data_IF_469625456993
#
_entry.id   IF_469625456993
#
_cell.length_a   1.000
_cell.length_b   1.000
_cell.length_c   1.000
_cell.angle_alpha   90.00
_cell.angle_beta   90.00
_cell.angle_gamma   90.00
#
_symmetry.space_group_name_H-M   'P 1'
#
loop_
_entity.id
_entity.type
_entity.pdbx_description
1 polymer ?
#
# COMPACT_ATOMS: atom_id res chain seq x y z
N UNK A 1 31.12 -50.10 -84.19
CA UNK A 1 32.30 -50.67 -83.50
C UNK A 1 33.02 -49.39 -82.67
N UNK A 2 34.16 -49.95 -81.48
CA UNK A 2 35.20 -48.97 -80.64
C UNK A 2 34.29 -47.76 -80.23
N UNK A 3 34.05 -47.94 -78.48
CA UNK A 3 35.44 -47.40 -77.76
C UNK A 3 35.37 -46.13 -77.47
N UNK A 4 34.92 -45.34 -75.98
CA UNK A 4 35.28 -45.89 -74.89
C UNK A 4 35.13 -44.62 -74.19
N UNK A 5 34.69 -44.62 -72.79
CA UNK A 5 34.62 -44.01 -71.12
C UNK A 5 36.03 -42.96 -71.36
N UNK A 6 35.51 -41.97 -70.22
CA UNK A 6 35.84 -41.40 -69.37
C UNK A 6 35.06 -39.96 -68.56
N UNK A 7 34.11 -39.83 -67.38
CA UNK A 7 34.73 -39.54 -65.88
C UNK A 7 34.63 -37.61 -66.09
N UNK A 8 33.66 -37.45 -64.54
CA UNK A 8 34.34 -36.72 -63.60
C UNK A 8 33.37 -35.57 -63.59
N UNK A 9 32.61 -35.41 -62.34
CA UNK A 9 31.66 -34.34 -61.85
C UNK A 9 30.95 -32.78 -62.24
N UNK A 10 29.98 -32.37 -61.21
CA UNK A 10 29.23 -31.99 -61.70
C UNK A 10 29.89 -30.03 -60.68
N UNK A 11 29.52 -29.48 -61.37
CA UNK A 11 28.92 -27.79 -61.38
C UNK A 11 27.83 -27.02 -61.68
N UNK A 12 27.18 -27.31 -60.60
CA UNK A 12 25.75 -26.80 -61.11
C UNK A 12 25.95 -25.19 -60.61
N UNK A 13 25.88 -24.43 -62.13
CA UNK A 13 24.81 -23.07 -61.79
C UNK A 13 23.90 -23.13 -62.94
N UNK A 14 22.60 -23.00 -62.44
CA UNK A 14 21.90 -22.21 -63.40
C UNK A 14 21.26 -20.91 -62.79
N UNK A 15 21.08 -20.17 -63.35
CA UNK A 15 20.23 -19.02 -63.35
C UNK A 15 19.01 -19.10 -64.18
N UNK A 16 18.09 -18.57 -63.78
CA UNK A 16 16.86 -18.09 -64.60
C UNK A 16 15.98 -19.34 -65.00
N UNK A 17 14.60 -19.35 -65.22
CA UNK A 17 14.00 -18.26 -65.38
C UNK A 17 12.34 -18.85 -64.30
N UNK A 18 11.40 -17.60 -64.23
CA UNK A 18 10.02 -17.95 -64.18
C UNK A 18 9.35 -18.77 -63.56
N UNK A 19 8.45 -18.75 -62.44
CA UNK A 19 6.90 -19.15 -62.53
C UNK A 19 6.77 -17.78 -61.28
N UNK A 20 5.61 -16.87 -62.35
CA UNK A 20 4.78 -16.05 -61.33
C UNK A 20 3.74 -16.54 -61.20
N UNK A 21 3.40 -17.09 -59.73
CA UNK A 21 2.53 -17.16 -58.88
C UNK A 21 1.53 -16.91 -58.50
N UNK A 22 0.39 -15.99 -59.16
CA UNK A 22 -0.44 -15.31 -58.92
C UNK A 22 -1.08 -16.05 -57.62
N UNK A 23 -0.46 -15.24 -56.34
CA UNK A 23 -1.53 -15.17 -55.34
C UNK A 23 -2.96 -14.35 -55.24
N UNK A 24 -3.84 -15.38 -55.71
CA UNK A 24 -5.65 -14.27 -56.17
C UNK A 24 -6.09 -14.45 -54.26
N UNK A 25 -6.16 -13.63 -53.11
CA UNK A 25 -6.53 -13.63 -51.82
C UNK A 25 -8.13 -13.23 -52.14
N UNK A 26 -8.63 -14.66 -52.57
CA UNK A 26 -9.88 -14.60 -52.48
C UNK A 26 -10.24 -14.22 -50.77
N UNK A 27 -11.45 -13.41 -50.92
CA UNK A 27 -11.54 -13.27 -49.29
C UNK A 27 -13.14 -13.08 -49.78
N UNK A 28 -13.68 -14.12 -49.39
CA UNK A 28 -15.18 -14.12 -49.40
C UNK A 28 -15.92 -12.84 -48.88
N UNK A 29 -16.51 -11.88 -49.22
CA UNK A 29 -17.15 -10.92 -47.98
C UNK A 29 -18.22 -10.56 -47.98
N UNK A 30 -19.16 -11.86 -47.88
CA UNK A 30 -20.70 -11.68 -48.01
C UNK A 30 -20.85 -13.13 -46.52
N UNK A 31 -20.51 -13.23 -45.67
CA UNK A 31 -21.32 -13.61 -44.61
C UNK A 31 -20.29 -13.54 -42.98
N UNK A 32 -19.92 -11.89 -42.54
CA UNK A 32 -19.69 -11.80 -41.57
C UNK A 32 -20.02 -10.42 -40.94
N UNK A 33 -21.45 -9.75 -41.92
CA UNK A 33 -22.06 -8.90 -41.91
C UNK A 33 -23.57 -9.02 -40.96
N UNK A 34 -23.71 -10.49 -40.24
CA UNK A 34 -24.70 -10.79 -39.88
C UNK A 34 -24.73 -11.30 -37.59
N UNK A 35 -23.42 -10.62 -37.71
CA UNK A 35 -23.11 -10.75 -36.06
C UNK A 35 -22.87 -9.13 -35.20
N UNK A 36 -22.63 -8.22 -36.08
CA UNK A 36 -22.75 -6.91 -35.38
C UNK A 36 -23.80 -6.60 -35.65
N UNK A 37 -25.19 -6.29 -35.74
CA UNK A 37 -26.22 -5.80 -35.57
C UNK A 37 -27.30 -6.18 -34.69
N UNK A 38 -26.58 -7.28 -33.63
CA UNK A 38 -26.90 -7.58 -32.33
C UNK A 38 -26.53 -6.66 -30.84
N UNK A 39 -25.65 -5.84 -31.22
CA UNK A 39 -24.41 -4.88 -30.24
C UNK A 39 -24.91 -3.68 -30.40
N UNK A 40 -25.40 -3.11 -31.43
CA UNK A 40 -26.04 -1.57 -31.60
C UNK A 40 -27.15 -1.22 -31.00
N UNK A 41 -27.93 -2.45 -30.01
CA UNK A 41 -29.32 -2.41 -29.70
C UNK A 41 -29.47 -1.60 -28.23
N UNK A 42 -28.86 -1.87 -27.64
CA UNK A 42 -28.57 -2.11 -26.49
C UNK A 42 -27.78 -0.52 -25.73
N UNK A 43 -27.08 0.06 -26.48
CA UNK A 43 -26.48 1.13 -25.63
C UNK A 43 -27.10 2.43 -25.86
N UNK A 44 -28.22 2.48 -25.40
CA UNK A 44 -29.07 3.94 -25.71
C UNK A 44 -29.71 3.89 -24.03
N UNK A 45 -29.64 3.05 -23.25
CA UNK A 45 -30.87 3.38 -21.83
C UNK A 45 -30.03 3.47 -20.62
N UNK A 46 -28.38 3.58 -20.22
CA UNK A 46 -28.14 3.77 -19.27
C UNK A 46 -26.73 3.88 -18.78
N UNK A 47 -26.81 5.92 -19.35
CA UNK A 47 -25.73 6.73 -18.87
C UNK A 47 -26.32 8.03 -18.10
N UNK A 48 -27.33 7.87 -18.10
CA UNK A 48 -28.14 9.52 -17.38
C UNK A 48 -28.44 9.75 -15.89
N UNK A 49 -28.37 8.16 -15.30
CA UNK A 49 -28.92 8.88 -13.73
C UNK A 49 -27.55 8.25 -12.65
N UNK A 50 -26.05 9.29 -12.75
CA UNK A 50 -25.27 9.47 -11.91
C UNK A 50 -24.25 10.51 -11.63
N UNK A 51 -25.07 11.44 -12.87
CA UNK A 51 -23.74 13.00 -12.66
C UNK A 51 -24.95 14.18 -12.58
N UNK A 52 -25.85 14.01 -11.59
CA UNK A 52 -26.83 15.07 -10.83
C UNK A 52 -26.45 15.36 -8.99
N UNK A 53 -25.33 14.89 -8.32
CA UNK A 53 -24.84 15.29 -7.57
C UNK A 53 -23.05 16.06 -7.14
N UNK A 54 -22.52 16.95 -7.66
CA UNK A 54 -21.53 18.33 -8.22
C UNK A 54 -21.80 19.16 -8.19
N UNK A 55 -22.89 20.09 -8.24
CA UNK A 55 -23.95 21.33 -8.81
C UNK A 55 -24.76 21.53 -8.99
N UNK A 56 -25.18 22.18 -7.01
CA UNK A 56 -25.62 23.07 -6.46
C UNK A 56 -24.85 23.00 -4.79
N UNK A 57 -24.51 24.22 -5.29
CA UNK A 57 -24.47 25.53 -4.07
C UNK A 57 -23.61 26.59 -4.20
N UNK A 58 -24.45 27.85 -4.99
CA UNK A 58 -23.65 29.15 -5.00
C UNK A 58 -24.67 30.12 -4.46
N UNK A 59 -24.69 31.28 -4.14
CA UNK A 59 -25.00 32.26 -3.59
C UNK A 59 -26.40 32.48 -3.41
N UNK A 60 -26.69 32.59 -1.70
CA UNK A 60 -27.73 33.38 -1.53
C UNK A 60 -26.81 34.51 -0.37
N UNK A 61 -27.09 35.48 -0.22
CA UNK A 61 -26.60 36.31 0.42
C UNK A 61 -27.38 37.33 0.70
N UNK A 62 -27.93 37.62 1.98
CA UNK A 62 -28.84 39.03 2.15
C UNK A 62 -28.54 39.23 3.77
N UNK A 63 -27.99 39.96 4.50
CA UNK A 63 -27.66 40.62 5.27
C UNK A 63 -28.80 41.25 6.32
N UNK A 64 -28.39 40.62 7.55
CA UNK A 64 -29.27 41.44 8.67
C UNK A 64 -28.31 40.75 10.03
N UNK A 65 -27.66 41.99 10.99
CA UNK A 65 -27.12 42.12 12.32
C UNK A 65 -25.97 42.37 12.47
N UNK A 66 -25.89 43.80 11.91
CA UNK A 66 -25.02 44.87 13.22
C UNK A 66 -24.84 45.13 14.18
N UNK A 67 -24.09 44.73 15.48
CA UNK A 67 -24.35 44.98 16.74
C UNK A 67 -23.39 44.37 17.83
N UNK A 68 -22.30 45.29 17.93
CA UNK A 68 -21.63 45.85 19.24
C UNK A 68 -20.23 45.13 19.04
N UNK A 69 -18.85 45.82 19.13
CA UNK A 69 -17.32 45.24 20.14
C UNK A 69 -17.96 45.45 21.51
N UNK A 70 -17.51 44.79 22.38
CA UNK A 70 -15.48 44.61 22.67
C UNK A 70 -15.43 43.29 23.18
N UNK A 71 -14.14 43.13 24.14
CA UNK A 71 -12.72 43.24 23.23
C UNK A 71 -12.68 41.80 23.24
N UNK A 72 -11.06 41.06 22.71
CA UNK A 72 -10.62 40.11 22.69
C UNK A 72 -9.77 40.12 24.01
N UNK A 73 -10.12 39.01 24.91
CA UNK A 73 -9.45 39.21 26.21
C UNK A 73 -8.72 37.11 25.99
N UNK A 74 -7.79 37.00 26.48
CA UNK A 74 -6.78 35.49 26.08
C UNK A 74 -7.68 34.69 26.96
N UNK A 75 -8.07 33.56 26.13
CA UNK A 75 -8.31 32.22 26.68
C UNK A 75 -7.59 31.39 26.09
N UNK A 76 -6.33 30.35 26.77
CA UNK A 76 -5.43 29.29 26.29
C UNK A 76 -6.79 27.96 26.73
N UNK A 77 -6.81 27.20 26.03
CA UNK A 77 -7.55 25.69 26.04
C UNK A 77 -8.29 25.70 25.09
N UNK A 78 -8.22 25.40 24.07
CA UNK A 78 -9.41 24.71 22.94
C UNK A 78 -9.04 23.24 23.07
N UNK A 79 -10.26 22.78 24.13
CA UNK A 79 -9.75 21.03 24.20
C UNK A 79 -10.11 20.72 23.51
N UNK A 80 -9.31 19.31 23.07
CA UNK A 80 -9.31 18.48 21.97
C UNK A 80 -10.98 17.64 22.29
N UNK A 81 -12.14 17.48 21.79
CA UNK A 81 -13.09 17.29 21.90
C UNK A 81 -12.32 15.11 22.37
N UNK A 82 -13.12 14.88 22.46
CA UNK A 82 -12.30 13.39 22.97
C UNK A 82 -12.64 12.39 22.17
N UNK A 83 -12.33 12.04 21.13
CA UNK A 83 -12.34 11.10 20.01
C UNK A 83 -12.14 9.56 21.24
N UNK A 84 -13.47 8.77 21.13
CA UNK A 84 -13.36 7.62 21.78
C UNK A 84 -12.43 6.36 20.57
N UNK A 85 -11.04 7.09 20.91
CA UNK A 85 -9.71 6.29 20.25
C UNK A 85 -9.67 5.46 20.73
N UNK A 86 -10.26 4.88 21.68
CA UNK A 86 -10.32 3.11 22.33
C UNK A 86 -10.64 1.79 20.69
N UNK A 87 -11.34 2.18 20.51
CA UNK A 87 -11.79 1.70 19.21
C UNK A 87 -11.09 1.33 17.86
N UNK A 88 -10.47 2.51 17.89
CA UNK A 88 -8.72 2.63 17.15
C UNK A 88 -7.77 1.49 17.50
N UNK A 89 -7.79 1.58 18.75
CA UNK A 89 -6.53 0.19 19.34
C UNK A 89 -6.85 -1.05 18.98
N UNK A 90 -8.47 -1.33 18.63
CA UNK A 90 -8.96 -2.64 18.45
C UNK A 90 -8.17 -3.13 17.13
N UNK A 91 -7.40 -4.22 16.83
CA UNK A 91 -6.92 -4.84 15.57
C UNK A 91 -7.54 -6.18 15.10
N UNK A 92 -8.59 -6.71 16.25
CA UNK A 92 -9.04 -8.29 15.76
C UNK A 92 -8.52 -9.01 14.93
N UNK A 93 -8.73 -9.70 14.20
CA UNK A 93 -7.60 -10.50 13.50
C UNK A 93 -6.53 -9.48 12.37
N UNK A 94 -6.48 -8.53 12.63
CA UNK A 94 -4.87 -7.93 12.07
C UNK A 94 -3.91 -7.43 12.91
N UNK A 95 -3.92 -7.83 14.38
CA UNK A 95 -2.83 -7.98 15.05
C UNK A 95 -1.69 -9.21 14.97
N UNK A 96 -1.87 -10.12 14.78
CA UNK A 96 -0.65 -10.56 14.43
C UNK A 96 0.16 -10.53 12.89
N UNK A 97 -0.35 -10.10 12.31
CA UNK A 97 -0.23 -9.25 10.79
C UNK A 97 0.82 -8.03 10.29
N UNK A 98 2.29 -8.77 9.98
CA UNK A 98 3.40 -7.91 10.25
C UNK A 98 3.01 -6.82 8.60
N UNK A 99 2.74 -8.24 7.40
CA UNK A 99 2.37 -7.21 6.39
C UNK A 99 0.58 -7.91 6.00
N UNK A 100 -0.02 -7.23 5.54
CA UNK A 100 -1.41 -8.12 4.26
C UNK A 100 -1.11 -7.32 2.78
N UNK A 101 -1.86 -8.10 2.07
CA UNK A 101 -1.99 -7.60 0.57
C UNK A 101 -2.76 -8.79 -0.06
N UNK A 102 -3.09 -8.02 -1.19
CA UNK A 102 -3.68 -9.33 -2.31
C UNK A 102 -3.39 -9.19 -3.55
N UNK A 103 -2.35 -8.21 -3.59
CA UNK A 103 -1.72 -7.96 -5.25
C UNK A 103 -0.18 -8.32 -5.08
N UNK A 104 0.32 -8.86 -4.07
CA UNK A 104 1.59 -9.40 -4.28
C UNK A 104 2.86 -8.65 -3.53
N UNK A 105 4.02 -9.51 -3.84
CA UNK A 105 5.53 -8.49 -3.20
C UNK A 105 6.30 -9.12 -4.05
N UNK A 106 7.35 -7.89 -4.57
CA UNK A 106 8.66 -7.56 -5.22
C UNK A 106 9.71 -7.49 -3.99
N UNK A 107 10.47 -8.19 -4.09
CA UNK A 107 11.44 -8.44 -2.76
C UNK A 107 13.14 -8.15 -3.15
N UNK A 108 13.65 -7.42 -3.45
CA UNK A 108 15.37 -7.16 -3.32
C UNK A 108 15.88 -7.25 -2.45
N UNK A 109 17.41 -8.48 -2.11
CA UNK A 109 17.70 -8.29 -1.24
C UNK A 109 17.29 -8.97 0.29
N UNK A 110 18.06 -8.86 1.57
CA UNK A 110 17.67 -9.65 2.42
C UNK A 110 16.42 -8.81 3.51
N UNK A 111 14.90 -9.04 3.18
CA UNK A 111 13.90 -8.74 3.74
C UNK A 111 13.95 -9.19 5.25
N UNK A 112 13.64 -8.98 6.28
CA UNK A 112 12.85 -9.66 7.63
C UNK A 112 11.46 -8.88 7.86
N UNK A 113 10.89 -10.10 8.13
CA UNK A 113 9.46 -10.15 8.40
C UNK A 113 9.33 -10.81 10.00
N UNK A 114 9.48 -9.41 11.14
CA UNK A 114 8.54 -10.79 12.15
C UNK A 114 6.87 -10.00 12.74
N UNK A 115 6.37 -11.47 12.33
CA UNK A 115 4.91 -11.27 12.71
C UNK A 115 4.59 -11.70 11.14
N UNK A 116 3.49 -12.41 11.24
CA UNK A 116 1.92 -12.99 10.22
C UNK A 116 2.58 -12.30 9.29
N UNK A 117 1.93 -12.71 7.87
CA UNK A 117 2.31 -12.59 6.39
C UNK A 117 1.33 -12.66 5.66
N UNK A 118 0.34 -11.79 4.84
CA UNK A 118 -0.78 -12.49 3.79
C UNK A 118 -0.29 -11.97 2.55
N UNK A 119 -0.45 -12.97 1.54
CA UNK A 119 -0.36 -12.47 0.13
C UNK A 119 -1.36 -13.12 -0.54
N UNK A 120 -2.10 -13.12 -0.82
CA UNK A 120 -3.67 -14.01 -1.58
C UNK A 120 -4.32 -12.85 -2.14
N UNK A 121 -4.65 -12.93 -3.11
CA UNK A 121 -4.68 -14.12 -4.14
C UNK A 121 -3.74 -13.90 -5.00
N UNK A 122 -2.62 -12.67 -5.45
CA UNK A 122 -1.69 -12.32 -5.96
C UNK A 122 -0.44 -12.76 -5.45
N UNK A 123 0.18 -13.92 -5.13
CA UNK A 123 1.44 -14.03 -5.19
C UNK A 123 2.84 -13.81 -6.47
N UNK A 124 3.79 -12.59 -6.30
CA UNK A 124 4.51 -12.97 -7.33
C UNK A 124 5.49 -13.30 -6.99
N UNK A 125 6.35 -14.24 -7.63
CA UNK A 125 7.39 -15.27 -7.45
C UNK A 125 8.60 -14.58 -7.92
N UNK A 126 9.88 -14.33 -7.11
CA UNK A 126 11.08 -13.74 -7.33
C UNK A 126 11.78 -14.72 -7.49
N UNK A 127 11.70 -15.65 -8.60
CA UNK A 127 12.63 -17.00 -9.42
C UNK A 127 13.15 -17.85 -8.47
N UNK A 128 13.83 -18.73 -8.72
CA UNK A 128 14.33 -20.06 -7.91
C UNK A 128 15.72 -19.81 -7.47
N UNK A 129 15.20 -20.35 -5.31
CA UNK A 129 16.52 -20.32 -4.62
C UNK A 129 15.70 -19.67 -3.62
N UNK A 130 14.92 -18.94 -3.36
CA UNK A 130 14.71 -17.62 -2.50
C UNK A 130 13.08 -18.13 -1.94
N UNK A 131 13.14 -18.33 0.12
CA UNK A 131 12.66 -19.21 0.13
C UNK A 131 11.75 -18.19 1.39
N UNK A 132 10.42 -18.43 1.51
CA UNK A 132 9.34 -17.59 2.41
C UNK A 132 9.60 -18.10 3.56
N UNK A 133 10.76 -17.03 4.66
CA UNK A 133 11.40 -17.40 6.32
C UNK A 133 10.88 -16.62 6.87
N UNK A 134 9.73 -16.98 7.82
CA UNK A 134 9.34 -15.83 8.95
C UNK A 134 10.34 -15.73 10.13
N UNK A 135 11.31 -15.49 10.30
CA UNK A 135 11.66 -15.51 11.59
C UNK A 135 13.54 -15.21 11.19
N UNK A 136 14.32 -16.13 12.18
CA UNK A 136 15.56 -15.77 12.77
C UNK A 136 16.46 -16.74 12.01
N UNK A 137 16.57 -16.42 10.86
CA UNK A 137 18.03 -16.57 9.66
C UNK A 137 17.46 -16.07 8.58
N UNK A 138 18.03 -14.70 8.19
CA UNK A 138 17.58 -13.97 6.84
C UNK A 138 16.69 -14.99 5.70
N UNK A 139 15.67 -14.29 5.70
CA UNK A 139 14.63 -13.68 4.27
C UNK A 139 13.31 -13.96 4.48
N UNK A 140 12.61 -12.58 3.80
CA UNK A 140 11.79 -12.97 2.86
C UNK A 140 12.06 -13.10 1.42
N UNK A 141 11.95 -14.48 1.06
CA UNK A 141 11.64 -14.64 -0.29
C UNK A 141 10.49 -15.35 -0.66
N UNK A 142 10.06 -15.25 -2.03
CA UNK A 142 9.10 -15.96 -2.47
C UNK A 142 9.65 -17.29 -3.58
N UNK A 143 9.88 -18.75 -3.09
CA UNK A 143 10.26 -19.55 -3.72
C UNK A 143 8.45 -20.34 -4.37
N UNK A 144 8.71 -20.19 -5.47
CA UNK A 144 7.74 -20.65 -6.40
C UNK A 144 7.83 -22.06 -6.64
N UNK A 145 8.92 -22.44 -6.00
CA UNK A 145 9.33 -24.06 -6.54
C UNK A 145 9.05 -24.52 -4.41
N UNK A 146 8.12 -24.23 -4.17
CA UNK A 146 7.25 -25.24 -3.29
C UNK A 146 6.67 -26.03 -3.80
N UNK A 147 7.31 -27.62 -3.94
CA UNK A 147 6.12 -28.42 -4.55
C UNK A 147 4.81 -28.49 -3.23
N UNK A 148 3.26 -28.43 -4.25
CA UNK A 148 2.33 -28.43 -3.40
C UNK A 148 2.38 -29.61 -2.40
N UNK A 149 2.15 -28.63 -0.91
CA UNK A 149 2.69 -29.55 0.60
C UNK A 149 3.99 -29.09 1.27
N UNK A 150 4.75 -28.56 0.41
CA UNK A 150 6.24 -28.14 1.56
C UNK A 150 5.53 -27.10 2.63
N UNK A 151 6.11 -27.80 3.82
CA UNK A 151 6.07 -26.61 4.81
C UNK A 151 6.20 -25.57 5.01
N UNK A 152 5.92 -24.24 4.11
CA UNK A 152 6.45 -22.48 4.40
C UNK A 152 6.69 -22.38 6.23
N UNK A 153 8.22 -22.70 6.19
CA UNK A 153 8.37 -22.69 7.82
C UNK A 153 8.34 -21.17 8.50
N UNK A 154 7.30 -20.79 9.38
CA UNK A 154 7.68 -19.81 10.48
C UNK A 154 8.26 -20.23 11.15
N UNK A 155 10.04 -19.68 10.88
CA UNK A 155 11.13 -19.42 11.83
C UNK A 155 10.49 -18.74 13.03
N UNK A 156 9.50 -18.11 13.28
CA UNK A 156 9.06 -17.70 14.71
C UNK A 156 8.17 -17.94 14.96
N UNK A 157 7.89 -19.09 16.26
CA UNK A 157 6.95 -19.91 16.89
C UNK A 157 5.79 -18.79 17.30
N UNK A 158 4.44 -19.54 16.10
CA UNK A 158 3.27 -18.53 16.71
C UNK A 158 2.81 -17.50 15.65
N UNK A 159 3.81 -17.34 14.82
CA UNK A 159 3.71 -15.94 13.21
C UNK A 159 3.00 -16.96 12.21
N UNK A 160 2.34 -16.45 11.12
CA UNK A 160 1.47 -17.34 9.99
C UNK A 160 1.31 -16.55 8.76
N UNK A 161 1.59 -17.38 7.92
CA UNK A 161 1.87 -17.27 6.57
C UNK A 161 0.73 -18.05 5.90
N UNK A 162 0.29 -16.92 4.86
CA UNK A 162 -0.82 -17.22 4.28
C UNK A 162 -1.13 -16.39 2.79
N UNK A 163 -1.19 -17.77 1.97
CA UNK A 163 -0.25 -17.35 0.42
C UNK A 163 -1.19 -18.30 -0.27
N UNK A 164 -1.50 -18.17 -1.90
CA UNK A 164 -2.77 -19.21 -2.72
C UNK A 164 -1.68 -20.64 -2.59
N UNK A 165 -0.37 -20.42 -2.37
CA UNK A 165 0.36 -21.97 -2.21
C UNK A 165 0.12 -22.91 -0.57
N UNK A 166 -0.08 -21.78 0.01
CA UNK A 166 -0.42 -22.26 1.47
C UNK A 166 -1.63 -21.95 1.97
N UNK A 167 -2.54 -22.27 2.74
CA UNK A 167 -3.29 -21.84 3.42
C UNK A 167 -3.40 -21.92 4.71
N UNK A 168 -2.41 -22.19 5.44
CA UNK A 168 -1.98 -23.13 6.49
C UNK A 168 -2.62 -24.74 6.64
N UNK A 169 -2.61 -25.41 7.83
CA UNK A 169 -2.66 -26.92 8.59
C UNK A 169 -3.91 -26.79 8.88
N UNK A 170 -4.70 -27.79 7.95
CA UNK A 170 -6.19 -27.57 8.13
C UNK A 170 -7.35 -27.36 9.14
N UNK A 171 -7.01 -26.11 10.57
CA UNK A 171 -7.23 -26.47 10.79
C UNK A 171 -7.36 -24.64 11.21
N UNK A 172 -6.69 -23.85 9.81
CA UNK A 172 -6.77 -22.51 10.42
C UNK A 172 -7.85 -21.81 9.49
N UNK A 173 -8.73 -21.34 10.34
CA UNK A 173 -10.00 -21.04 9.20
C UNK A 173 -10.17 -19.16 9.01
N UNK A 174 -8.90 -18.60 8.84
CA UNK A 174 -8.50 -17.35 8.81
C UNK A 174 -8.15 -17.32 7.16
N UNK A 175 -9.08 -16.79 6.47
CA UNK A 175 -8.81 -16.84 5.23
C UNK A 175 -8.10 -15.18 4.87
N UNK A 176 -7.40 -15.23 3.78
CA UNK A 176 -6.76 -13.53 3.27
C UNK A 176 -8.44 -12.78 3.46
N UNK A 177 -9.16 -13.53 2.41
CA UNK A 177 -10.67 -12.59 2.08
C UNK A 177 -10.97 -11.99 4.14
N UNK A 178 -10.69 -12.33 4.93
CA UNK A 178 -11.37 -12.47 6.17
C UNK A 178 -10.03 -11.08 6.58
N UNK A 179 -9.01 -11.30 6.62
CA UNK A 179 -7.96 -10.45 6.59
C UNK A 179 -8.54 -9.18 5.87
N UNK A 180 -8.33 -9.49 4.53
CA UNK A 180 -8.30 -8.07 3.76
C UNK A 180 -9.62 -7.27 3.93
N UNK A 181 -10.55 -8.29 4.40
CA UNK A 181 -11.97 -7.46 5.02
C UNK A 181 -11.85 -6.70 6.62
N UNK A 182 -11.50 -7.58 6.94
CA UNK A 182 -10.97 -6.18 8.57
C UNK A 182 -10.13 -5.01 8.34
N UNK A 183 -8.81 -5.60 7.56
CA UNK A 183 -8.20 -4.46 6.64
C UNK A 183 -9.45 -3.48 6.67
N UNK A 184 -10.14 -3.17 5.54
CA UNK A 184 -11.01 -2.95 4.75
C UNK A 184 -11.56 -1.75 5.51
N UNK A 185 -12.63 -2.89 6.49
CA UNK A 185 -13.25 -1.78 7.99
C UNK A 185 -12.20 -1.21 8.98
N UNK A 186 -10.85 -1.53 9.05
CA UNK A 186 -10.79 -0.70 9.87
C UNK A 186 -9.88 0.32 9.30
N UNK A 187 -9.28 0.72 7.69
CA UNK A 187 -9.44 1.74 7.13
C UNK A 187 -10.49 2.97 7.21
N UNK A 188 -11.90 2.63 6.70
CA UNK A 188 -12.70 2.88 7.23
C UNK A 188 -12.68 3.77 8.30
N UNK A 189 -12.98 3.38 9.25
CA UNK A 189 -13.04 3.38 10.89
C UNK A 189 -12.32 4.48 11.33
N UNK A 190 -10.60 4.75 10.71
CA UNK A 190 -9.93 6.40 10.79
C UNK A 190 -9.89 7.05 9.81
N UNK A 191 -10.77 7.05 8.74
CA UNK A 191 -10.61 7.83 7.40
C UNK A 191 -11.20 9.25 7.66
N UNK A 192 -11.25 10.15 7.68
CA UNK A 192 -11.35 11.86 7.43
C UNK A 192 -13.29 11.56 7.51
N UNK A 193 -13.65 10.79 6.69
CA UNK A 193 -15.41 10.95 7.21
C UNK A 193 -15.78 10.41 8.67
N UNK A 194 -14.92 9.13 8.86
CA UNK A 194 -15.43 8.54 10.40
C UNK A 194 -14.63 9.75 11.39
N UNK A 195 -13.69 9.98 11.20
CA UNK A 195 -13.16 11.03 12.29
C UNK A 195 -13.04 12.83 12.20
N UNK A 196 -13.74 13.19 11.94
CA UNK A 196 -14.41 14.69 11.52
C UNK A 196 -13.55 15.22 12.14
N UNK A 197 -13.45 15.30 13.30
CA UNK A 197 -12.44 16.51 14.05
C UNK A 197 -11.16 16.67 13.88
N UNK A 198 -10.51 16.29 12.78
CA UNK A 198 -8.99 15.86 12.99
C UNK A 198 -8.16 17.60 12.82
N UNK A 199 -7.19 17.73 13.27
CA UNK A 199 -6.59 18.82 13.52
C UNK A 199 -5.99 19.33 12.42
N UNK A 200 -5.75 20.18 11.58
CA UNK A 200 -5.13 19.96 10.02
C UNK A 200 -3.48 20.51 10.83
N UNK A 201 -2.78 19.89 9.69
CA UNK A 201 -1.23 19.93 9.88
C UNK A 201 -1.22 21.46 9.02
N UNK A 202 0.47 21.98 9.63
CA UNK A 202 0.24 23.37 9.00
C UNK A 202 1.08 23.16 8.14
N UNK A 203 2.24 21.77 7.61
CA UNK A 203 2.35 21.98 6.52
C UNK A 203 2.21 20.05 5.62
N UNK A 204 2.42 20.14 4.36
CA UNK A 204 2.20 19.04 3.53
C UNK A 204 3.33 18.17 3.86
N UNK A 205 4.56 18.87 4.15
CA UNK A 205 5.74 18.05 4.90
C UNK A 205 6.00 18.13 6.10
N UNK A 206 5.61 16.82 6.88
CA UNK A 206 6.20 17.13 8.61
C UNK A 206 7.22 16.66 9.17
N UNK A 207 7.87 17.15 10.25
CA UNK A 207 9.44 17.12 10.94
C UNK A 207 10.17 18.27 11.07
N UNK A 208 11.26 17.79 11.57
CA UNK A 208 12.28 19.12 12.13
C UNK A 208 12.76 19.66 10.49
N UNK A 209 12.79 18.64 9.60
CA UNK A 209 13.19 19.41 8.08
C UNK A 209 12.26 19.64 7.17
N UNK A 210 11.08 19.71 7.58
CA UNK A 210 9.52 19.62 6.94
C UNK A 210 9.52 21.06 6.45
N UNK A 211 8.48 21.91 6.08
CA UNK A 211 7.94 22.85 5.17
C UNK A 211 8.08 24.33 6.41
N UNK A 212 8.78 24.93 5.86
CA UNK A 212 9.49 26.38 6.50
C UNK A 212 7.81 26.97 7.11
N UNK A 213 7.59 26.92 8.48
CA UNK A 213 6.69 27.65 8.89
C UNK A 213 6.36 27.00 11.05
N UNK A 214 5.65 27.74 11.18
CA UNK A 214 5.03 27.67 12.70
C UNK A 214 3.61 26.72 12.93
N UNK A 215 3.20 26.36 12.01
CA UNK A 215 2.37 25.11 12.04
C UNK A 215 2.67 24.42 12.55
N UNK A 216 1.47 23.04 13.25
CA UNK A 216 1.67 22.20 13.84
C UNK A 216 2.19 21.10 13.11
N UNK A 217 3.31 20.04 13.51
CA UNK A 217 3.95 19.25 11.75
C UNK A 217 5.15 20.06 11.06
N UNK A 218 4.81 20.98 10.72
CA UNK A 218 6.26 21.75 9.89
C UNK A 218 7.40 21.57 11.42
N UNK A 219 8.78 22.33 10.35
CA UNK A 219 10.06 22.51 11.24
C UNK A 219 9.87 23.24 12.61
N UNK A 220 8.98 23.84 12.95
CA UNK A 220 8.98 24.73 14.40
C UNK A 220 8.46 23.67 15.22
N UNK A 221 7.74 22.79 14.69
CA UNK A 221 6.61 22.47 15.80
C UNK A 221 6.38 20.68 15.37
N UNK A 222 7.44 20.22 14.99
CA UNK A 222 7.41 18.92 14.23
C UNK A 222 7.45 17.58 15.57
N UNK A 223 6.94 18.50 17.11
CA UNK A 223 6.67 17.70 18.53
C UNK A 223 5.21 17.11 18.27
N UNK A 224 4.81 16.43 18.12
CA UNK A 224 3.16 16.48 17.68
C UNK A 224 2.65 15.33 18.96
N UNK A 225 1.86 16.10 19.88
CA UNK A 225 1.05 15.63 20.87
C UNK A 225 -0.19 14.13 20.43
N UNK A 226 -0.74 13.59 21.09
CA UNK A 226 -1.50 12.51 20.70
C UNK A 226 -2.89 13.62 20.35
N UNK A 227 -3.69 12.57 19.32
CA UNK A 227 -4.44 13.44 18.67
C UNK A 227 -4.85 12.55 16.97
N UNK A 228 -5.97 13.22 16.43
CA UNK A 228 -6.13 12.86 15.20
C UNK A 228 -5.40 14.30 14.63
N UNK A 229 -4.75 14.02 13.22
CA UNK A 229 -4.46 14.90 11.88
C UNK A 229 -4.58 14.59 10.63
N UNK A 230 -5.34 15.64 10.17
CA UNK A 230 -5.54 15.60 8.30
C UNK A 230 -4.40 16.65 7.66
N UNK A 231 -4.35 16.33 6.41
CA UNK A 231 -3.45 16.78 5.54
C UNK A 231 -4.19 17.90 5.36
N UNK A 232 -4.10 19.32 5.28
CA UNK A 232 -4.53 20.62 4.86
C UNK A 232 -5.28 20.93 3.50
N UNK A 233 -4.70 20.07 2.74
CA UNK A 233 -5.02 20.50 0.86
C UNK A 233 -5.65 18.73 0.90
N UNK A 234 -6.10 17.87 2.09
CA UNK A 234 -6.82 16.58 1.45
C UNK A 234 -5.79 15.72 0.45
N UNK A 235 -4.24 16.03 0.65
CA UNK A 235 -3.18 16.14 -0.13
C UNK A 235 -2.33 14.32 0.97
N UNK A 236 -1.15 14.73 -0.10
CA UNK A 236 0.02 13.96 0.59
C UNK A 236 0.33 13.89 2.08
N UNK A 237 0.69 13.27 2.51
CA UNK A 237 1.52 13.65 4.11
C UNK A 237 2.77 13.15 3.60
N UNK A 238 3.74 14.06 4.07
CA UNK A 238 5.46 13.80 3.90
C UNK A 238 5.88 13.71 5.29
N UNK A 239 6.61 12.74 5.08
CA UNK A 239 7.30 12.99 6.89
C UNK A 239 9.08 13.64 6.02
N UNK A 240 9.96 14.00 6.78
CA UNK A 240 11.05 14.53 6.46
C UNK A 240 11.83 14.76 7.68
N UNK A 241 13.38 14.16 8.01
CA UNK A 241 13.87 15.05 9.35
C UNK A 241 13.23 14.07 10.35
N UNK A 242 13.08 14.37 11.40
CA UNK A 242 12.73 14.04 12.58
C UNK A 242 11.02 14.25 12.84
N UNK A 243 10.52 13.50 12.73
CA UNK A 243 9.14 14.19 13.15
C UNK A 243 9.24 13.01 15.07
N UNK A 244 8.70 13.96 16.20
CA UNK A 244 8.39 13.29 17.45
C UNK A 244 7.12 13.45 17.96
N UNK A 245 6.47 12.02 18.40
CA UNK A 245 5.56 11.99 18.83
C UNK A 245 5.46 11.99 20.25
N UNK A 246 5.00 12.30 21.39
CA UNK A 246 5.21 12.68 22.89
C UNK A 246 3.73 12.41 23.35
N UNK A 247 3.87 11.38 24.43
CA UNK A 247 2.44 11.03 24.72
C UNK A 247 3.44 9.69 26.16
N UNK A 248 1.91 9.64 26.27
CA UNK A 248 2.00 7.96 27.52
C UNK A 248 1.86 6.64 26.34
N UNK A 249 2.21 5.78 26.68
CA UNK A 249 1.84 4.71 26.51
C UNK A 249 0.20 4.02 25.90
N UNK A 250 -0.37 4.81 26.71
CA UNK A 250 -2.46 4.72 26.23
C UNK A 250 -2.47 5.77 24.86
N UNK A 251 -1.72 6.80 24.67
CA UNK A 251 -2.18 7.66 23.69
C UNK A 251 -1.74 7.65 22.16
N UNK A 252 -3.07 7.75 21.59
CA UNK A 252 -2.62 7.53 20.32
C UNK A 252 -2.90 8.45 19.06
N UNK A 253 -2.09 8.18 18.63
CA UNK A 253 -2.28 9.41 16.90
C UNK A 253 -2.35 8.71 15.63
N UNK A 254 -3.40 9.59 15.38
CA UNK A 254 -3.92 8.69 13.98
C UNK A 254 -3.53 10.14 12.81
N UNK A 255 -2.95 10.01 11.43
CA UNK A 255 -3.08 10.16 10.59
C UNK A 255 -3.65 10.22 9.27
N UNK A 256 -3.83 11.10 9.36
CA UNK A 256 -4.99 11.17 7.33
C UNK A 256 -4.08 11.91 6.69
N UNK A 257 -4.12 11.07 5.56
CA UNK A 257 -3.38 11.49 4.63
C UNK A 257 -4.67 10.91 3.22
N UNK A 258 -5.09 11.81 2.81
CA UNK A 258 -6.48 11.22 2.16
C UNK A 258 -5.66 11.11 0.22
N UNK A 259 -4.57 11.44 0.30
CA UNK A 259 -3.93 11.00 -0.88
C UNK A 259 -2.64 10.20 -0.66
N UNK A 260 -1.46 10.13 -0.45
CA UNK A 260 -0.23 9.74 0.28
C UNK A 260 0.32 9.59 1.21
N UNK A 261 0.91 8.57 1.39
CA UNK A 261 2.01 8.54 2.77
C UNK A 261 3.48 9.18 1.98
N UNK A 262 4.31 9.69 1.79
CA UNK A 262 5.87 9.59 1.91
C UNK A 262 6.76 10.01 2.82
N UNK A 263 8.02 9.04 3.10
CA UNK A 263 8.73 9.41 3.72
C UNK A 263 9.92 9.98 3.08
N UNK A 264 10.79 10.68 3.24
CA UNK A 264 11.76 11.76 2.99
C UNK A 264 13.26 10.21 3.56
N UNK A 265 14.13 10.36 2.62
CA UNK A 265 15.54 9.22 2.89
C UNK A 265 15.82 9.42 4.43
N UNK A 266 16.52 8.99 5.23
CA UNK A 266 16.96 8.93 6.41
C UNK A 266 15.87 9.43 7.33
N UNK A 267 14.38 9.87 7.18
CA UNK A 267 13.46 10.19 8.20
C UNK A 267 13.43 9.53 8.94
N UNK A 268 12.94 9.75 10.34
CA UNK A 268 12.73 8.75 11.59
C UNK A 268 11.31 9.26 11.95
N UNK A 269 10.30 8.70 12.26
CA UNK A 269 9.13 8.89 13.42
C UNK A 269 9.75 8.41 14.98
N UNK A 270 10.25 9.65 15.73
CA UNK A 270 10.67 9.40 16.96
C UNK A 270 9.27 9.44 18.08
N UNK A 271 9.69 8.47 19.20
CA UNK A 271 8.62 7.96 19.46
C UNK A 271 9.15 8.28 21.45
N UNK A 272 8.94 8.83 22.26
CA UNK A 272 8.62 10.06 23.39
C UNK A 272 8.05 10.23 24.53
N UNK A 273 8.29 10.23 25.45
CA UNK A 273 6.92 10.04 26.81
C UNK A 273 6.55 8.72 27.24
N UNK A 274 7.30 7.65 26.33
CA UNK A 274 6.22 6.56 26.64
C UNK A 274 5.37 6.22 25.66
N UNK A 275 5.30 6.91 24.65
CA UNK A 275 4.29 6.75 23.21
C UNK A 275 4.77 5.45 22.82
N UNK A 276 3.93 4.47 22.35
CA UNK A 276 4.16 3.38 21.47
C UNK A 276 3.41 2.94 19.95
N UNK A 277 4.71 2.35 19.26
CA UNK A 277 4.24 2.18 17.85
C UNK A 277 2.79 1.46 17.19
N UNK A 278 2.48 0.47 18.30
CA UNK A 278 1.27 0.02 17.88
C UNK A 278 0.06 1.03 18.37
N UNK A 279 0.03 2.14 19.31
CA UNK A 279 -0.68 3.32 18.97
C UNK A 279 -0.75 4.05 18.27
N UNK A 280 0.31 4.36 16.79
CA UNK A 280 0.30 5.11 15.86
C UNK A 280 -0.67 4.85 14.44
N UNK A 281 -1.52 5.31 13.93
CA UNK A 281 -2.32 5.11 12.71
C UNK A 281 -2.11 6.28 11.78
N UNK A 282 -1.88 5.40 10.26
CA UNK A 282 -1.87 5.87 9.23
C UNK A 282 -3.07 5.55 8.58
N UNK A 283 -3.79 6.61 8.04
CA UNK A 283 -4.68 6.25 6.94
C UNK A 283 -3.85 6.99 5.93
N UNK A 284 -4.07 5.97 4.70
CA UNK A 284 -3.53 6.38 3.26
C UNK A 284 -4.56 6.42 2.54
N UNK A 285 -5.16 7.00 1.64
CA UNK A 285 -6.17 7.15 0.67
C UNK A 285 -5.67 6.27 -0.80
N UNK A 286 -4.17 6.48 -0.86
CA UNK A 286 -3.63 5.62 -2.25
C UNK A 286 -2.79 5.06 -1.64
N UNK A 287 -1.36 5.26 -1.51
CA UNK A 287 -0.26 4.19 -1.81
C UNK A 287 0.90 5.08 -0.64
N UNK A 288 1.81 4.58 -0.01
CA UNK A 288 2.63 4.38 0.91
C UNK A 288 3.89 4.33 0.59
N UNK A 289 5.09 5.35 0.24
CA UNK A 289 6.27 5.12 -0.09
C UNK A 289 7.29 5.82 1.29
N UNK A 290 7.70 4.69 1.84
CA UNK A 290 8.85 4.63 2.86
C UNK A 290 10.23 4.58 2.17
N UNK A 291 10.83 6.13 1.99
CA UNK A 291 12.31 6.02 0.75
C UNK A 291 13.33 5.25 1.93
N UNK A 292 14.37 5.40 1.48
CA UNK A 292 15.85 4.58 2.32
C UNK A 292 16.29 4.80 3.57
N UNK A 293 16.95 4.10 4.40
CA UNK A 293 17.21 4.12 5.56
C UNK A 293 16.16 5.04 6.94
N UNK A 294 14.30 5.12 6.09
CA UNK A 294 13.61 5.31 7.20
C UNK A 294 13.54 4.95 8.48
N UNK A 295 13.40 5.21 9.42
CA UNK A 295 13.28 4.67 10.48
C UNK A 295 11.49 4.91 11.14
N UNK A 296 10.85 3.88 10.34
CA UNK A 296 9.19 4.16 10.74
C UNK A 296 8.79 3.74 12.11
N UNK A 297 7.96 4.30 12.89
CA UNK A 297 7.40 3.88 13.78
C UNK A 297 5.40 3.70 13.54
N UNK A 298 4.94 2.96 13.90
CA UNK A 298 3.23 3.31 13.38
C UNK A 298 3.15 2.18 12.65
N UNK A 299 1.77 2.20 12.53
CA UNK A 299 0.57 0.64 11.64
C UNK A 299 -0.14 1.63 10.57
N UNK A 300 0.57 1.29 8.90
CA UNK A 300 -0.31 1.69 7.96
C UNK A 300 -1.13 1.24 7.20
N UNK A 301 -2.18 1.84 7.13
CA UNK A 301 -3.53 1.28 6.15
C UNK A 301 -3.56 1.94 5.13
N UNK A 302 -3.56 0.92 3.88
CA UNK A 302 -3.32 1.92 2.70
C UNK A 302 -4.35 1.33 2.18
N UNK A 303 -4.86 2.15 0.98
CA UNK A 303 -6.10 1.79 0.07
C UNK A 303 -5.10 0.89 -1.44
N UNK A 304 -4.01 1.36 -1.27
CA UNK A 304 -3.42 0.56 -2.70
C UNK A 304 -2.00 0.39 -2.28
N UNK A 305 -1.16 0.41 -2.99
CA UNK A 305 0.04 -0.64 -2.31
C UNK A 305 1.13 0.21 -1.33
N UNK A 306 2.07 -0.18 -1.05
CA UNK A 306 3.20 -0.12 0.10
C UNK A 306 4.43 -0.31 -0.83
N UNK A 307 5.67 0.59 -0.53
CA UNK A 307 7.10 0.42 -1.20
C UNK A 307 7.82 0.93 -0.08
N UNK A 308 9.02 -0.11 0.33
CA UNK A 308 10.07 0.53 1.38
C UNK A 308 11.48 0.55 0.19
N UNK A 309 12.14 1.67 0.41
CA UNK A 309 12.97 1.84 -0.27
C UNK A 309 14.46 1.28 1.00
N UNK A 310 15.62 1.13 -0.02
CA UNK A 310 16.95 0.19 0.94
C UNK A 310 17.22 0.68 2.37
N UNK A 311 16.58 -0.46 3.03
CA UNK A 311 17.27 -0.54 4.55
C UNK A 311 16.16 0.32 5.29
N UNK A 312 15.34 0.67 5.02
CA UNK A 312 14.13 1.27 5.60
C UNK A 312 13.30 0.53 6.54
N UNK A 313 13.12 0.61 7.98
CA UNK A 313 12.88 0.05 8.73
C UNK A 313 11.52 0.45 9.35
N UNK A 314 10.28 -0.46 9.65
CA UNK A 314 9.52 -0.42 10.31
C UNK A 314 9.29 -1.44 11.60
N UNK A 315 8.82 -0.55 12.59
CA UNK A 315 7.76 -0.87 13.94
C UNK A 315 6.66 -0.58 13.71
N UNK A 316 6.01 -1.57 13.10
CA UNK A 316 4.54 -1.46 13.34
C UNK A 316 3.74 -2.43 12.33
N UNK A 317 2.51 -2.02 11.44
CA UNK A 317 1.82 -3.01 10.58
C UNK A 317 1.96 -2.49 9.23
N UNK A 318 2.34 -3.15 8.16
CA UNK A 318 2.15 -2.31 6.78
C UNK A 318 0.74 -3.12 6.28
N UNK A 319 -0.25 -2.41 5.89
CA UNK A 319 -1.47 -3.38 5.93
C UNK A 319 -1.84 -2.42 4.21
N UNK A 320 -1.82 -3.53 3.08
CA UNK A 320 -2.15 -2.45 1.84
C UNK A 320 -3.23 -3.58 1.31
N UNK A 321 -3.50 -2.58 0.46
CA UNK A 321 -5.22 -3.28 -0.31
C UNK A 321 -5.84 -2.53 -0.15
N UNK A 322 -6.01 -1.76 1.04
CA UNK A 322 -7.44 -1.59 2.22
C UNK A 322 -8.71 -1.66 0.83
N UNK A 323 -9.08 -0.74 -0.12
CA UNK A 323 -9.84 -0.49 -1.25
C UNK A 323 -9.30 -0.38 -3.04
N UNK A 324 -8.41 -2.00 -2.84
CA UNK A 324 -7.83 -2.38 -4.10
C UNK A 324 -6.69 -3.39 -3.85
N UNK A 325 -6.17 -4.49 -5.28
CA UNK A 325 -5.35 -5.08 -4.59
C UNK A 325 -4.34 -4.95 -4.17
N UNK A 326 -3.19 -3.79 -3.79
CA UNK A 326 -2.02 -3.43 -3.02
C UNK A 326 -1.07 -4.44 -3.09
N UNK A 327 0.08 -3.74 -3.45
CA UNK A 327 1.43 -4.80 -3.55
C UNK A 327 2.00 -4.04 -2.64
N UNK A 328 3.24 -4.71 -2.28
CA UNK A 328 4.28 -4.42 -1.54
C UNK A 328 5.74 -4.62 -2.22
N UNK A 329 6.64 -3.69 -1.98
CA UNK A 329 7.80 -3.44 -3.11
C UNK A 329 8.98 -3.34 -1.78
N UNK A 330 10.19 -4.01 -1.44
CA UNK A 330 11.06 -4.54 -0.44
C UNK A 330 12.47 -4.65 -0.93
N UNK A 331 13.37 -3.45 -0.48
CA UNK A 331 14.71 -3.36 -0.65
C UNK A 331 15.62 -3.41 0.36
N UNK A 332 15.57 -4.84 1.10
CA UNK A 332 16.40 -5.30 1.98
C UNK A 332 15.76 -4.83 3.22
N UNK A 333 14.50 -4.53 3.57
CA UNK A 333 13.86 -3.98 4.79
C UNK A 333 13.83 -4.94 6.30
N UNK A 334 13.21 -4.04 7.40
CA UNK A 334 13.06 -5.12 8.16
C UNK A 334 11.71 -4.54 8.82
N UNK A 335 10.72 -5.64 8.85
CA UNK A 335 9.00 -5.13 9.39
C UNK A 335 9.23 -5.59 10.60
N UNK A 336 8.66 -5.17 11.82
CA UNK A 336 7.80 -5.83 12.83
C UNK A 336 7.08 -5.43 13.38
N UNK A 337 6.13 -6.25 13.50
CA UNK A 337 4.97 -6.25 14.67
C UNK A 337 5.42 -5.52 16.17
N UNK A 338 4.48 -4.54 16.67
CA UNK A 338 5.23 -4.00 17.92
C UNK A 338 5.03 -5.22 19.36
N UNK A 339 6.14 -5.07 19.62
CA UNK A 339 6.15 -6.59 20.79
C UNK A 339 6.38 -7.82 20.45
N UNK A 340 6.92 -7.90 19.51
CA UNK A 340 7.00 -9.30 18.71
C UNK A 340 8.42 -9.86 19.69
N UNK A 341 8.47 -10.78 19.58
CA UNK A 341 9.53 -11.50 20.52
C UNK A 341 11.31 -11.21 19.86
N UNK A 342 10.99 -10.96 18.75
CA UNK A 342 11.75 -10.93 17.49
C UNK A 342 12.63 -9.50 17.37
N UNK A 343 11.43 -8.65 17.77
CA UNK A 343 11.42 -7.39 17.31
C UNK A 343 13.08 -6.66 17.48
N UNK A 344 13.10 -5.88 16.70
CA UNK A 344 14.34 -4.52 17.38
C UNK A 344 14.04 -4.17 18.07
N UNK A 345 15.21 -3.95 19.29
CA UNK A 345 15.22 -2.59 20.84
C UNK A 345 13.85 -1.80 20.70
N UNK A 346 13.42 -1.30 21.21
CA UNK A 346 12.51 -0.12 21.14
C UNK A 346 11.03 -0.22 20.27
N UNK A 347 10.84 -1.69 19.18
CA UNK A 347 9.49 -1.94 19.17
C UNK A 347 8.38 -1.79 19.83
N UNK A 348 7.59 -1.00 20.03
CA UNK A 348 6.85 -1.52 21.71
C UNK A 348 4.92 -0.72 21.16
#
# INVERSE_FOLDING_TARGET
MSKDYRRSTPIAVPAKDRLILSMRFGINEEKQMNRFNSVKTGMTQSTTRQLTWFMALLLAAVATGCGGGDPILGGSGGGGGNVNLTTVSNLGILAPYGIASAGGMTNTGLTKINGSVVLDPNQTCQGTGVAVVVGNTNDFGTSCNVTAGANMVSNNVGDKVITQIWNGTSADTTTADAVISALNTKWKSISPASLPLATVLGCGTIGNAGGAGAGIGCAGNATLPPGVYISATNSTIGVTGTLTLNGNATDVWVFQAPSALTTAISSTILLTGGAKASNVWWYVGSSASLLGSTTFNGNILASASISMGTSATSCGRLLSGAAGAGAFTFLANTVSVPGNPNAPAGCQ
#
